data_IF_728012515326
#
_entry.id   IF_728012515326
#
_cell.length_a   1.000
_cell.length_b   1.000
_cell.length_c   1.000
_cell.angle_alpha   90.00
_cell.angle_beta   90.00
_cell.angle_gamma   90.00
#
_symmetry.space_group_name_H-M   'P 1'
#
loop_
_entity.id
_entity.type
_entity.pdbx_description
1 polymer ?
#
# COMPACT_ATOMS: atom_id res chain seq x y z
N UNK A 1 -20.63 -3.76 12.91
CA UNK A 1 -20.78 -5.52 11.92
C UNK A 1 -21.57 -5.36 10.87
N UNK A 2 -21.05 -5.35 9.96
CA UNK A 2 -21.50 -4.90 8.23
C UNK A 2 -23.00 -6.28 8.53
N UNK A 3 -24.03 -5.77 8.30
CA UNK A 3 -25.62 -6.42 7.88
C UNK A 3 -25.18 -7.15 6.59
N UNK A 4 -24.50 -8.61 6.67
CA UNK A 4 -24.77 -9.09 5.05
C UNK A 4 -25.62 -9.94 5.24
N UNK A 5 -26.31 -10.18 4.37
CA UNK A 5 -26.98 -11.64 3.80
C UNK A 5 -26.37 -12.99 4.39
N UNK A 6 -27.66 -13.57 4.84
CA UNK A 6 -26.68 -14.96 5.11
C UNK A 6 -25.76 -15.45 4.10
N UNK A 7 -26.06 -15.52 3.25
CA UNK A 7 -25.19 -16.31 1.33
C UNK A 7 -24.07 -15.41 1.27
N UNK A 8 -24.36 -14.15 1.32
CA UNK A 8 -23.27 -12.44 1.43
C UNK A 8 -22.25 -12.77 2.36
N UNK A 9 -22.32 -13.45 3.95
CA UNK A 9 -21.86 -13.49 5.11
C UNK A 9 -20.66 -15.19 4.39
N UNK A 10 -21.55 -15.96 4.26
CA UNK A 10 -21.37 -17.59 4.04
C UNK A 10 -19.77 -16.78 2.31
N UNK A 11 -20.10 -16.06 1.45
CA UNK A 11 -19.19 -16.03 0.57
C UNK A 11 -18.18 -15.11 0.65
N UNK A 12 -18.29 -14.34 2.07
CA UNK A 12 -17.51 -13.49 2.35
C UNK A 12 -16.36 -14.14 3.34
N UNK A 13 -16.85 -15.26 4.20
CA UNK A 13 -15.83 -16.18 5.17
C UNK A 13 -15.13 -16.51 4.33
N UNK A 14 -15.64 -17.39 2.49
CA UNK A 14 -14.99 -18.05 1.98
C UNK A 14 -13.76 -17.06 1.19
N UNK A 15 -13.88 -15.93 0.98
CA UNK A 15 -12.94 -14.87 0.48
C UNK A 15 -11.95 -14.54 1.18
N UNK A 16 -12.52 -13.94 2.41
CA UNK A 16 -11.34 -14.00 3.70
C UNK A 16 -10.29 -15.26 4.13
N UNK A 17 -10.61 -16.51 3.25
CA UNK A 17 -9.80 -17.71 3.73
C UNK A 17 -9.55 -17.70 2.95
N UNK A 18 -9.45 -17.37 1.03
CA UNK A 18 -8.48 -17.50 -0.21
C UNK A 18 -7.77 -16.13 0.00
N UNK A 19 -8.22 -14.87 0.64
CA UNK A 19 -7.24 -14.03 0.90
C UNK A 19 -5.95 -14.15 1.82
N UNK A 20 -6.41 -14.93 3.01
CA UNK A 20 -5.13 -15.17 3.96
C UNK A 20 -4.20 -16.49 2.97
N UNK A 21 -4.44 -17.08 2.22
CA UNK A 21 -3.98 -18.10 1.94
C UNK A 21 -2.77 -17.00 0.74
N UNK A 22 -3.80 -16.37 -0.24
CA UNK A 22 -3.09 -15.35 -1.51
C UNK A 22 -1.80 -14.99 -0.31
N UNK A 23 -2.17 -13.93 0.39
CA UNK A 23 -1.58 -12.82 1.41
C UNK A 23 -0.03 -14.03 1.90
N UNK A 24 -0.06 -15.16 2.38
CA UNK A 24 0.99 -15.96 2.59
C UNK A 24 1.69 -16.25 1.58
N UNK A 25 0.75 -16.90 0.42
CA UNK A 25 1.63 -17.24 -0.97
C UNK A 25 2.88 -15.94 -1.34
N UNK A 26 2.42 -14.56 -1.39
CA UNK A 26 2.98 -13.39 -1.54
C UNK A 26 3.99 -12.89 -0.70
N UNK A 27 4.31 -13.56 0.49
CA UNK A 27 4.71 -13.91 2.08
C UNK A 27 4.49 -12.23 1.99
N UNK A 28 3.54 -12.05 2.69
CA UNK A 28 3.03 -10.49 3.32
C UNK A 28 3.02 -10.77 4.64
N UNK A 29 3.79 -10.05 5.60
CA UNK A 29 3.32 -10.34 6.89
C UNK A 29 2.43 -9.70 7.85
N UNK A 30 1.59 -8.97 6.89
CA UNK A 30 0.42 -8.75 8.09
C UNK A 30 -0.56 -9.23 6.46
N UNK A 31 -1.92 -8.88 7.28
CA UNK A 31 -3.28 -9.02 6.61
C UNK A 31 -3.67 -8.00 5.31
N UNK A 32 -2.62 -8.23 4.42
CA UNK A 32 -3.02 -7.28 3.10
C UNK A 32 -4.25 -6.80 2.52
N UNK A 33 -4.96 -8.28 1.85
CA UNK A 33 -5.78 -7.64 1.50
C UNK A 33 -7.22 -7.70 2.37
N UNK A 34 -7.01 -7.73 3.43
CA UNK A 34 -8.24 -7.57 4.62
C UNK A 34 -8.00 -5.71 4.77
N UNK A 35 -6.82 -5.58 4.86
CA UNK A 35 -6.42 -4.42 4.72
C UNK A 35 -7.31 -3.22 3.99
N UNK A 36 -6.55 -3.70 2.40
CA UNK A 36 -7.02 -2.96 1.11
C UNK A 36 -8.54 -3.04 1.25
N UNK A 37 -9.23 -4.14 1.86
CA UNK A 37 -10.62 -4.27 1.33
C UNK A 37 -11.52 -3.27 2.50
N UNK A 38 -10.83 -3.19 4.07
CA UNK A 38 -11.39 -1.71 4.70
C UNK A 38 -11.19 -0.60 4.35
N UNK A 39 -10.15 0.13 3.48
CA UNK A 39 -9.93 1.02 2.77
C UNK A 39 -10.77 1.51 1.72
N UNK A 40 -10.84 0.25 1.07
CA UNK A 40 -12.06 0.03 0.00
C UNK A 40 -13.36 0.66 0.87
N UNK A 41 -13.68 0.09 1.85
CA UNK A 41 -14.94 0.30 2.71
C UNK A 41 -15.00 1.96 2.73
N UNK A 42 -14.14 2.31 3.33
CA UNK A 42 -13.96 3.98 4.02
C UNK A 42 -14.42 4.52 3.14
N UNK A 43 -13.65 4.79 1.75
CA UNK A 43 -13.44 5.01 0.23
C UNK A 43 -15.24 5.32 -0.13
N UNK A 44 -15.31 3.79 -0.21
CA UNK A 44 -16.86 3.22 -0.86
C UNK A 44 -17.85 4.39 -0.41
N UNK A 45 -18.02 4.43 1.23
CA UNK A 45 -18.92 5.26 1.80
C UNK A 45 -18.70 7.06 1.65
N UNK A 46 -17.29 7.33 1.61
CA UNK A 46 -17.21 8.75 1.11
C UNK A 46 -17.77 9.18 -0.26
N UNK A 47 -17.57 8.43 -1.37
CA UNK A 47 -18.11 8.26 -3.09
C UNK A 47 -19.47 8.19 -2.83
N UNK A 48 -20.39 7.73 -1.24
CA UNK A 48 -21.23 7.17 -1.65
C UNK A 48 -21.95 6.00 -2.56
N UNK A 49 -20.88 5.13 -2.52
CA UNK A 49 -21.41 3.87 -3.34
C UNK A 49 -22.96 3.05 -2.87
N UNK A 50 -23.60 2.48 -3.95
CA UNK A 50 -24.73 1.90 -3.74
C UNK A 50 -23.96 0.66 -2.71
N UNK A 51 -25.41 0.19 -1.83
CA UNK A 51 -24.73 -1.13 -0.92
C UNK A 51 -24.37 -2.64 -1.98
N UNK A 52 -25.07 -2.56 -2.83
CA UNK A 52 -24.77 -3.90 -3.90
C UNK A 52 -23.17 -3.87 -4.19
N UNK A 53 -22.65 -3.06 -4.86
CA UNK A 53 -21.32 -1.94 -5.69
C UNK A 53 -20.33 -2.15 -4.35
N UNK A 54 -20.70 -1.78 -3.11
CA UNK A 54 -19.64 -1.42 -2.55
C UNK A 54 -19.32 -3.01 -1.72
N UNK A 55 -20.78 -4.04 -1.80
CA UNK A 55 -20.01 -5.55 -1.53
C UNK A 55 -19.07 -6.08 -2.74
N UNK A 56 -19.52 -6.03 -3.64
CA UNK A 56 -18.75 -5.99 -4.78
C UNK A 56 -17.40 -5.74 -4.80
N UNK A 57 -16.79 -4.89 -4.49
CA UNK A 57 -16.22 -4.17 -4.16
C UNK A 57 -15.20 -4.73 -3.24
N UNK A 58 -15.63 -4.94 -1.68
CA UNK A 58 -15.07 -6.21 -0.98
C UNK A 58 -14.42 -7.01 -0.95
N UNK A 59 -15.61 -7.92 -1.70
CA UNK A 59 -15.23 -9.22 -1.99
C UNK A 59 -13.70 -9.13 -3.43
N UNK A 60 -13.58 -8.34 -4.52
CA UNK A 60 -12.92 -7.28 -5.18
C UNK A 60 -11.34 -7.53 -4.85
N UNK A 61 -11.70 -6.36 -3.25
CA UNK A 61 -10.40 -6.53 -2.55
C UNK A 61 -9.85 -7.58 -1.77
N UNK A 62 -10.98 -8.39 -1.51
CA UNK A 62 -10.40 -9.76 -1.09
C UNK A 62 -9.53 -11.22 -1.90
N UNK A 63 -9.73 -10.58 -3.09
CA UNK A 63 -10.29 -11.46 -4.28
C UNK A 63 -8.65 -10.83 -5.31
N UNK A 64 -8.17 -9.84 -5.21
CA UNK A 64 -7.37 -8.98 -6.04
C UNK A 64 -6.08 -9.79 -6.54
N UNK A 65 -5.31 -10.17 -6.13
CA UNK A 65 -4.17 -10.78 -6.17
C UNK A 65 -4.33 -12.69 -6.31
N UNK A 66 -5.77 -13.17 -6.42
CA UNK A 66 -6.43 -14.44 -6.08
C UNK A 66 -5.59 -15.42 -7.80
N UNK A 67 -5.36 -14.76 -8.71
CA UNK A 67 -4.58 -15.19 -9.89
C UNK A 67 -3.49 -15.61 -9.53
N UNK A 68 -2.31 -14.43 -8.49
CA UNK A 68 -1.23 -15.17 -8.43
C UNK A 68 -1.07 -16.47 -8.05
N UNK A 69 -1.68 -16.70 -6.98
CA UNK A 69 -1.70 -17.93 -6.24
C UNK A 69 -2.18 -19.32 -7.60
N UNK A 70 -2.86 -19.15 -8.68
CA UNK A 70 -3.35 -19.68 -9.54
C UNK A 70 -1.96 -20.18 -10.08
N UNK A 71 -1.32 -18.71 -10.54
CA UNK A 71 -0.35 -19.07 -11.54
C UNK A 71 1.23 -20.02 -10.84
N UNK A 72 1.35 -20.09 -9.40
CA UNK A 72 2.16 -20.30 -8.63
C UNK A 72 3.25 -20.13 -9.30
N UNK A 73 3.85 -18.97 -9.48
CA UNK A 73 5.06 -18.65 -10.33
C UNK A 73 6.21 -18.34 -8.87
N UNK A 74 7.40 -19.42 -9.24
CA UNK A 74 8.44 -18.72 -7.83
C UNK A 74 8.96 -17.21 -7.69
N UNK A 75 8.94 -16.68 -8.80
CA UNK A 75 9.26 -15.47 -9.21
C UNK A 75 8.16 -14.16 -7.76
N UNK A 76 7.32 -15.02 -7.63
CA UNK A 76 6.44 -14.05 -6.76
C UNK A 76 6.91 -13.98 -5.61
N UNK A 77 6.98 -15.40 -4.85
CA UNK A 77 7.72 -15.61 -3.55
C UNK A 77 9.48 -14.86 -3.56
N UNK A 78 10.22 -14.63 -4.49
CA UNK A 78 11.67 -14.19 -4.45
C UNK A 78 11.81 -13.10 -4.67
N UNK A 79 12.72 -12.54 -3.36
CA UNK A 79 13.75 -11.44 -3.33
C UNK A 79 14.16 -10.82 -4.32
N UNK A 80 14.40 -9.53 -4.61
CA UNK A 80 14.78 -9.12 -5.76
C UNK A 80 13.80 -8.71 -7.01
N UNK A 81 14.32 -7.90 -7.92
CA UNK A 81 13.16 -7.30 -8.89
C UNK A 81 12.99 -8.59 -10.31
N UNK A 82 11.74 -8.16 -10.54
CA UNK A 82 11.35 -9.16 -11.96
C UNK A 82 12.48 -9.11 -13.12
N UNK A 83 12.20 -9.97 -13.96
CA UNK A 83 12.68 -9.71 -15.19
C UNK A 83 11.53 -8.65 -16.13
N UNK A 84 12.05 -8.71 -17.55
CA UNK A 84 10.73 -8.16 -17.63
C UNK A 84 9.85 -9.48 -18.46
N UNK A 85 10.36 -10.54 -18.44
CA UNK A 85 9.50 -11.82 -19.07
C UNK A 85 8.65 -12.13 -17.82
N UNK A 86 9.05 -11.96 -16.33
CA UNK A 86 8.24 -12.10 -15.11
C UNK A 86 7.14 -11.04 -15.01
N UNK A 87 7.52 -9.86 -15.33
CA UNK A 87 6.72 -8.62 -15.63
C UNK A 87 5.59 -8.97 -16.42
N UNK A 88 5.92 -9.50 -17.23
CA UNK A 88 5.13 -9.56 -18.89
C UNK A 88 4.09 -11.28 -18.64
N UNK A 89 4.87 -11.53 -17.72
CA UNK A 89 3.81 -13.12 -16.70
C UNK A 89 3.04 -12.85 -16.42
N UNK A 90 3.52 -12.00 -14.78
CA UNK A 90 2.77 -11.59 -13.93
C UNK A 90 1.42 -10.38 -14.31
N UNK A 91 1.81 -10.12 -15.05
CA UNK A 91 0.66 -9.30 -16.00
C UNK A 91 -0.76 -9.59 -15.59
N UNK A 92 -0.62 -11.30 -16.34
CA UNK A 92 -1.68 -12.02 -16.54
C UNK A 92 -2.89 -12.48 -15.64
N UNK A 93 -2.39 -12.16 -14.32
CA UNK A 93 -2.66 -12.29 -12.73
C UNK A 93 -4.10 -11.75 -12.65
N UNK A 94 -4.61 -10.36 -13.33
CA UNK A 94 -5.79 -10.10 -13.35
C UNK A 94 -6.68 -11.02 -13.68
N UNK A 95 -6.43 -11.21 -15.10
CA UNK A 95 -7.41 -12.17 -15.67
C UNK A 95 -7.40 -13.35 -15.24
N UNK A 96 -6.83 -14.03 -14.86
CA UNK A 96 -6.72 -15.40 -13.83
C UNK A 96 -7.59 -15.22 -12.74
N UNK A 97 -7.15 -14.35 -12.11
CA UNK A 97 -7.95 -13.77 -11.07
C UNK A 97 -9.60 -13.40 -11.04
N UNK A 98 -9.94 -12.80 -12.22
CA UNK A 98 -11.09 -12.59 -12.83
C UNK A 98 -11.83 -14.31 -12.90
N UNK A 99 -11.45 -14.88 -13.54
CA UNK A 99 -11.78 -16.69 -13.54
C UNK A 99 -11.92 -17.12 -12.65
N UNK A 100 -11.06 -17.13 -11.40
CA UNK A 100 -10.80 -17.98 -10.07
C UNK A 100 -11.83 -17.24 -9.20
N UNK A 101 -12.32 -15.74 -9.30
CA UNK A 101 -13.52 -15.42 -8.44
C UNK A 101 -14.41 -16.13 -8.78
N UNK A 102 -15.24 -15.68 -10.10
CA UNK A 102 -15.93 -16.33 -10.69
C UNK A 102 -16.44 -17.69 -9.92
N UNK A 103 -15.38 -18.63 -10.75
CA UNK A 103 -15.79 -19.95 -9.67
C UNK A 103 -15.52 -20.02 -8.08
N UNK A 104 -15.16 -18.83 -7.33
CA UNK A 104 -15.65 -19.00 -6.13
C UNK A 104 -16.45 -18.27 -5.68
N UNK A 105 -17.47 -18.46 -7.00
CA UNK A 105 -19.20 -17.88 -6.93
C UNK A 105 -19.51 -16.12 -6.30
N UNK A 106 -18.74 -15.32 -6.60
CA UNK A 106 -18.45 -13.96 -6.49
C UNK A 106 -19.54 -13.01 -7.75
N UNK A 107 -20.09 -12.52 -7.62
CA UNK A 107 -21.24 -11.70 -8.73
C UNK A 107 -19.79 -11.38 -10.05
N UNK A 108 -20.91 -10.73 -10.99
CA UNK A 108 -19.71 -10.14 -12.32
C UNK A 108 -19.11 -8.70 -12.04
N UNK A 109 -19.63 -7.97 -10.72
CA UNK A 109 -19.00 -6.25 -10.39
C UNK A 109 -17.89 -6.90 -10.08
N UNK A 110 -17.44 -7.71 -9.41
CA UNK A 110 -16.59 -8.23 -8.28
C UNK A 110 -15.85 -9.00 -8.92
N UNK A 111 -15.70 -9.77 -9.93
CA UNK A 111 -15.16 -10.27 -11.57
C UNK A 111 -14.27 -9.18 -12.13
N UNK A 112 -15.19 -8.12 -12.52
CA UNK A 112 -14.64 -7.46 -13.30
C UNK A 112 -13.73 -5.84 -12.21
N UNK A 113 -13.95 -5.91 -11.55
CA UNK A 113 -13.11 -5.21 -10.42
C UNK A 113 -11.71 -5.76 -10.07
N UNK A 114 -11.66 -7.49 -10.15
CA UNK A 114 -10.39 -8.36 -9.58
C UNK A 114 -9.71 -7.91 -11.15
N UNK A 115 -10.49 -7.90 -12.26
CA UNK A 115 -9.54 -7.83 -13.69
C UNK A 115 -9.30 -6.39 -13.75
N UNK A 116 -9.96 -5.09 -13.39
CA UNK A 116 -9.00 -3.85 -13.87
C UNK A 116 -8.93 -3.39 -12.46
N UNK A 117 -8.19 -4.05 -11.46
CA UNK A 117 -7.63 -3.48 -10.39
C UNK A 117 -6.24 -2.50 -10.50
N UNK A 118 -5.53 -3.47 -11.47
CA UNK A 118 -4.07 -2.82 -12.52
C UNK A 118 -4.04 -1.77 -13.14
N UNK A 119 -5.63 -1.47 -13.82
CA UNK A 119 -5.69 -0.50 -14.66
C UNK A 119 -5.26 0.85 -14.03
N UNK A 120 -4.49 1.74 -15.16
CA UNK A 120 -3.83 2.89 -14.77
C UNK A 120 -5.12 4.06 -15.19
N UNK A 121 -5.07 5.42 -14.35
CA UNK A 121 -5.77 6.46 -15.05
C UNK A 121 -5.12 7.09 -16.34
N UNK A 122 -4.22 6.71 -16.56
CA UNK A 122 -3.73 7.74 -17.88
C UNK A 122 -3.49 6.27 -19.10
N UNK A 123 -4.44 5.53 -18.70
CA UNK A 123 -4.32 3.90 -20.05
C UNK A 123 -3.17 3.51 -19.74
N UNK A 124 -2.14 3.57 -19.48
CA UNK A 124 -1.03 2.38 -19.54
C UNK A 124 -1.07 1.42 -18.72
N UNK A 125 -1.85 1.14 -18.15
CA UNK A 125 -2.48 -0.08 -17.02
C UNK A 125 -2.37 -1.47 -17.92
N UNK A 126 -3.39 -2.39 -17.18
CA UNK A 126 -3.33 -4.01 -17.72
C UNK A 126 -4.21 -4.07 -17.35
N UNK A 127 -5.00 -5.58 -17.61
CA UNK A 127 -5.22 -6.14 -18.82
C UNK A 127 -5.62 -5.31 -20.04
N UNK A 128 -6.89 -3.97 -20.11
CA UNK A 128 -8.00 -3.81 -20.81
C UNK A 128 -6.93 -2.57 -21.71
N UNK A 129 -6.31 -1.50 -20.56
CA UNK A 129 -5.56 -0.02 -20.95
C UNK A 129 -6.56 0.55 -20.70
N UNK A 130 -7.80 0.40 -19.89
CA UNK A 130 -8.84 1.25 -19.70
C UNK A 130 -8.71 2.63 -19.33
N UNK A 131 -8.43 3.55 -19.45
CA UNK A 131 -8.46 5.02 -19.27
C UNK A 131 -9.33 5.75 -18.58
N UNK A 132 -8.85 6.58 -17.54
CA UNK A 132 -9.98 7.95 -16.99
C UNK A 132 -11.16 7.26 -16.50
N UNK A 133 -12.63 7.69 -16.75
CA UNK A 133 -13.66 7.10 -16.64
C UNK A 133 -14.34 6.17 -17.27
N UNK A 134 -13.30 5.25 -17.95
CA UNK A 134 -14.01 3.78 -18.46
C UNK A 134 -13.63 2.95 -17.73
N UNK A 135 -12.83 3.17 -16.51
CA UNK A 135 -12.25 2.29 -15.20
C UNK A 135 -13.44 2.76 -14.33
N UNK A 136 -14.02 1.56 -13.85
CA UNK A 136 -15.33 1.84 -12.97
C UNK A 136 -14.77 2.71 -11.36
N UNK A 137 -15.73 3.33 -11.24
CA UNK A 137 -15.05 3.85 -9.86
C UNK A 137 -14.45 3.17 -8.58
N UNK A 138 -15.41 1.82 -8.83
CA UNK A 138 -14.95 0.96 -7.51
C UNK A 138 -13.24 0.45 -7.67
N UNK A 139 -13.37 0.24 -9.10
CA UNK A 139 -11.40 -0.03 -9.62
C UNK A 139 -10.88 0.83 -9.17
N UNK A 140 -10.75 2.22 -9.30
CA UNK A 140 -10.05 3.07 -9.07
C UNK A 140 -9.76 3.23 -7.86
N UNK A 141 -10.87 2.85 -6.98
CA UNK A 141 -10.71 3.15 -5.56
C UNK A 141 -9.80 1.67 -4.91
N UNK A 142 -10.42 0.59 -5.24
CA UNK A 142 -9.62 -0.39 -5.24
C UNK A 142 -8.03 -0.39 -5.49
N UNK A 143 -7.69 0.12 -6.65
CA UNK A 143 -6.15 0.39 -7.33
C UNK A 143 -5.55 1.68 -5.67
N UNK A 144 -5.97 2.41 -5.80
CA UNK A 144 -5.63 3.23 -4.42
C UNK A 144 -5.15 2.81 -3.28
N UNK A 145 -6.19 1.93 -3.16
CA UNK A 145 -6.41 1.05 -1.77
C UNK A 145 -5.04 0.24 -1.38
N UNK A 146 -5.23 -0.77 -2.50
CA UNK A 146 -4.57 -1.69 -2.51
C UNK A 146 -2.69 -1.12 -2.64
N UNK A 147 -2.41 0.18 -3.78
CA UNK A 147 -1.21 0.52 -3.56
C UNK A 147 -0.64 1.57 -2.27
N UNK A 148 -1.36 1.90 -1.55
CA UNK A 148 -1.16 2.16 0.16
C UNK A 148 -0.82 1.24 0.93
N UNK A 149 -1.82 0.09 0.45
CA UNK A 149 -1.52 -1.24 1.48
C UNK A 149 -0.33 -1.54 1.42
N UNK A 150 0.36 -2.04 0.31
CA UNK A 150 1.23 -2.17 -0.56
C UNK A 150 2.69 -1.48 -0.17
N UNK A 151 2.20 -0.15 0.17
CA UNK A 151 3.33 0.89 0.10
C UNK A 151 3.85 0.84 1.85
N UNK A 152 3.08 0.79 2.73
CA UNK A 152 3.17 0.63 4.33
C UNK A 152 2.94 -0.28 4.56
N UNK A 153 3.27 -1.54 3.85
CA UNK A 153 3.82 -3.34 4.58
C UNK A 153 5.17 -2.99 3.72
N UNK A 154 5.83 -4.23 5.03
CA UNK A 154 7.46 -4.22 4.31
C UNK A 154 7.40 -5.57 3.57
N UNK A 155 8.34 -4.88 2.26
CA UNK A 155 8.13 -6.66 1.40
C UNK A 155 9.81 -7.09 1.33
N UNK A 156 9.91 -8.37 0.99
CA UNK A 156 11.11 -9.05 1.02
C UNK A 156 12.11 -8.49 0.36
N UNK A 157 11.88 -7.11 -0.14
CA UNK A 157 12.78 -6.27 -1.11
C UNK A 157 12.98 -4.83 -0.95
N UNK A 158 12.13 -4.30 -0.09
CA UNK A 158 12.04 -3.08 0.52
C UNK A 158 11.16 -2.98 1.68
N UNK A 159 11.73 -1.55 2.68
CA UNK A 159 10.79 -1.67 3.97
C UNK A 159 9.69 -0.81 3.42
N UNK A 160 8.64 -1.03 4.75
CA UNK A 160 7.56 -0.27 4.69
C UNK A 160 7.67 1.30 4.35
N UNK A 161 6.94 2.00 3.76
CA UNK A 161 7.15 3.33 3.55
C UNK A 161 6.09 3.98 5.24
N UNK A 162 6.74 5.26 5.50
CA UNK A 162 6.21 6.00 6.84
C UNK A 162 4.52 5.97 5.88
N UNK A 163 3.61 6.64 6.95
CA UNK A 163 2.40 7.22 5.69
C UNK A 163 2.66 8.29 4.90
N UNK A 164 3.23 9.34 5.92
CA UNK A 164 3.60 10.45 5.04
C UNK A 164 4.37 10.30 3.47
N UNK A 165 5.37 9.04 3.34
CA UNK A 165 5.86 8.87 2.07
C UNK A 165 4.53 8.57 1.52
N UNK A 166 4.13 7.44 1.72
CA UNK A 166 3.20 6.90 1.16
C UNK A 166 1.72 7.80 0.55
N UNK A 167 1.44 8.08 1.60
CA UNK A 167 0.91 10.07 1.04
C UNK A 167 1.32 10.74 -0.09
N UNK A 168 2.53 10.70 -0.02
CA UNK A 168 3.05 11.83 -1.25
C UNK A 168 3.14 11.22 -2.46
N UNK A 169 3.47 9.57 -2.17
CA UNK A 169 3.59 8.76 -3.47
C UNK A 169 2.11 9.01 -3.92
N UNK A 170 0.72 8.82 -3.36
CA UNK A 170 -0.09 9.02 -3.96
C UNK A 170 -0.67 10.28 -4.41
N UNK A 171 -0.11 11.31 -4.10
CA UNK A 171 -0.27 12.40 -4.23
C UNK A 171 1.10 12.78 -5.69
N UNK A 172 1.80 12.28 -5.82
CA UNK A 172 2.80 12.63 -7.02
C UNK A 172 2.34 11.96 -8.19
N UNK A 173 1.68 10.70 -8.07
CA UNK A 173 1.06 9.62 -9.09
C UNK A 173 -0.31 10.03 -9.71
N UNK A 174 -0.78 11.29 -8.86
CA UNK A 174 -2.53 11.37 -9.14
C UNK A 174 -2.21 12.12 -10.59
N UNK A 175 -3.49 11.63 -11.35
CA UNK A 175 -3.27 11.24 -13.20
C UNK A 175 -2.22 10.93 -13.47
N UNK A 176 -1.69 10.26 -13.20
CA UNK A 176 -0.81 8.77 -14.08
C UNK A 176 -1.48 7.51 -13.77
N UNK A 177 -1.26 7.16 -12.33
CA UNK A 177 -1.46 6.10 -12.27
C UNK A 177 -3.17 5.74 -11.48
N UNK A 178 -3.26 7.10 -10.56
CA UNK A 178 -4.27 7.09 -9.83
C UNK A 178 -5.57 8.00 -10.27
N UNK A 179 -6.75 7.83 -10.02
CA UNK A 179 -7.67 9.08 -9.89
C UNK A 179 -7.32 10.23 -9.01
N UNK A 180 -7.43 11.30 -9.57
CA UNK A 180 -6.97 12.33 -8.92
C UNK A 180 -8.17 12.40 -7.83
N UNK A 181 -9.42 12.33 -8.19
CA UNK A 181 -10.75 12.53 -7.08
C UNK A 181 -10.63 11.60 -5.80
N UNK A 182 -10.21 10.42 -5.89
CA UNK A 182 -9.84 8.98 -5.49
C UNK A 182 -8.50 9.58 -4.32
N UNK A 183 -7.52 10.03 -4.88
CA UNK A 183 -6.45 10.29 -3.74
C UNK A 183 -7.11 11.68 -3.01
N UNK A 184 -7.70 12.88 -3.63
CA UNK A 184 -8.13 13.96 -3.04
C UNK A 184 -8.92 13.30 -1.66
N UNK A 185 -9.97 12.23 -2.19
CA UNK A 185 -10.93 11.76 -1.02
C UNK A 185 -10.10 10.99 0.40
N UNK A 186 -8.82 10.18 0.10
CA UNK A 186 -8.21 8.96 0.60
C UNK A 186 -7.48 10.21 1.43
N UNK A 187 -6.96 11.16 0.73
CA UNK A 187 -5.74 11.98 2.19
C UNK A 187 -6.88 12.59 2.75
N UNK A 188 -8.03 13.03 2.34
CA UNK A 188 -8.96 13.70 3.31
C UNK A 188 -9.55 12.35 4.56
N UNK A 189 -9.30 11.66 4.65
CA UNK A 189 -9.71 10.19 5.14
C UNK A 189 -9.17 10.68 6.60
N UNK A 190 -10.33 10.38 7.96
CA UNK A 190 -10.53 10.86 9.06
C UNK A 190 -8.76 9.77 9.45
N UNK A 191 -8.04 9.54 10.41
CA UNK A 191 -7.23 8.39 10.66
C UNK A 191 -7.74 7.73 11.19
N UNK A 192 -7.72 6.20 10.18
CA UNK A 192 -8.18 4.82 10.79
C UNK A 192 -7.17 4.10 11.31
N UNK A 193 -7.29 3.05 11.71
CA UNK A 193 -5.94 2.20 11.92
C UNK A 193 -5.33 1.57 10.83
N UNK A 194 -6.11 1.48 9.61
CA UNK A 194 -5.90 0.87 8.51
C UNK A 194 -4.93 1.88 7.81
N UNK A 195 -4.72 2.98 8.40
CA UNK A 195 -4.14 3.71 7.91
C UNK A 195 -2.44 3.81 8.10
N UNK A 196 -2.24 3.01 9.25
CA UNK A 196 -1.06 3.14 10.22
C UNK A 196 0.09 1.73 8.94
N UNK A 197 0.91 2.63 9.08
CA UNK A 197 2.03 2.30 8.64
C UNK A 197 3.12 1.61 9.21
N UNK A 198 3.58 0.26 8.89
CA UNK A 198 4.13 -0.91 9.54
C UNK A 198 5.47 -0.68 9.25
N UNK A 199 5.65 0.47 8.58
CA UNK A 199 7.70 1.09 8.97
C UNK A 199 8.24 1.08 10.36
N UNK A 200 9.16 0.30 10.30
CA UNK A 200 10.23 1.00 11.96
C UNK A 200 10.33 1.81 12.18
N UNK A 201 10.06 2.01 12.86
CA UNK A 201 10.41 4.07 13.97
C UNK A 201 11.66 3.94 13.55
N UNK A 202 12.36 4.54 13.02
CA UNK A 202 13.47 5.23 12.97
C UNK A 202 13.62 5.51 14.66
N UNK A 203 14.67 4.63 15.18
CA UNK A 203 15.24 5.44 16.34
C UNK A 203 15.95 6.82 15.89
N UNK A 204 15.01 7.92 16.79
CA UNK A 204 15.78 9.37 16.64
C UNK A 204 17.29 9.11 17.57
N UNK A 205 18.98 8.51 16.78
CA UNK A 205 19.59 8.85 17.80
C UNK A 205 19.59 10.11 18.09
N UNK A 206 18.84 10.35 19.38
CA UNK A 206 19.26 11.45 20.33
C UNK A 206 21.10 11.43 20.98
N UNK A 207 21.61 11.57 19.96
CA UNK A 207 23.21 11.50 19.69
C UNK A 207 23.31 12.72 20.31
N UNK A 208 23.91 12.83 22.09
CA UNK A 208 24.49 13.88 22.44
C UNK A 208 25.03 15.19 22.29
N UNK A 209 24.27 16.03 22.52
CA UNK A 209 24.73 17.39 22.67
C UNK A 209 24.31 17.82 24.23
N UNK A 210 25.49 18.29 24.74
CA UNK A 210 25.38 18.86 26.51
C UNK A 210 25.41 18.01 27.41
N UNK A 211 26.72 16.98 27.84
CA UNK A 211 26.92 17.45 29.16
C UNK A 211 28.77 17.47 29.23
N UNK A 212 29.41 18.45 28.86
CA UNK A 212 31.04 18.70 28.80
C UNK A 212 31.02 20.06 29.40
N UNK A 213 30.70 20.26 30.84
CA UNK A 213 31.01 21.37 31.68
C UNK A 213 30.96 20.95 33.45
N UNK A 214 31.92 20.25 33.79
CA UNK A 214 32.54 20.46 34.98
C UNK A 214 33.58 19.56 35.06
N UNK A 215 34.74 19.56 34.52
CA UNK A 215 36.38 19.12 34.73
C UNK A 215 36.92 20.34 34.96
N UNK A 216 37.69 20.64 35.86
CA UNK A 216 39.21 21.55 35.97
C UNK A 216 38.92 23.04 36.17
N UNK A 217 38.60 23.58 37.04
CA UNK A 217 38.76 24.69 37.93
C UNK A 217 40.12 24.07 39.04
N UNK A 218 41.12 24.31 39.14
CA UNK A 218 41.69 23.98 39.95
C UNK A 218 43.44 24.62 39.72
N UNK A 219 43.74 25.36 40.35
CA UNK A 219 45.33 26.31 40.53
C UNK A 219 46.66 26.02 39.19
N UNK A 220 47.15 26.47 39.43
CA UNK A 220 47.83 28.08 39.66
C UNK A 220 49.05 28.25 39.02
N UNK A 221 49.31 29.87 39.36
CA UNK A 221 50.59 30.66 39.31
C UNK A 221 51.21 30.62 37.81
N UNK A 222 51.81 31.85 38.05
CA UNK A 222 52.99 33.18 37.52
C UNK A 222 53.07 33.22 36.47
N UNK A 223 53.21 34.64 35.65
CA UNK A 223 54.25 34.98 34.81
C UNK A 223 55.76 34.81 34.66
N UNK A 224 56.26 35.96 33.62
CA UNK A 224 56.46 36.69 33.32
C UNK A 224 56.73 36.76 32.07
N UNK A 225 56.68 38.00 31.22
CA UNK A 225 56.57 38.92 30.28
C UNK A 225 58.05 38.38 28.94
N UNK A 226 57.85 38.59 27.53
CA UNK A 226 59.13 38.94 26.83
C UNK A 226 58.07 39.88 25.71
N UNK A 227 58.35 41.29 25.54
CA UNK A 227 59.36 42.30 24.30
C UNK A 227 59.10 41.66 23.18
N UNK A 228 58.62 42.76 22.29
CA UNK A 228 58.80 42.70 21.02
C UNK A 228 59.23 43.97 20.98
N UNK A 229 60.20 44.77 20.27
CA UNK A 229 60.99 45.74 19.90
C UNK A 229 60.90 45.42 18.37
N UNK A 230 60.09 46.32 17.70
CA UNK A 230 60.73 47.14 16.23
C UNK A 230 61.24 46.66 15.21
N UNK A 231 60.55 47.11 13.98
CA UNK A 231 61.36 46.69 12.30
C UNK A 231 61.38 45.29 11.85
N UNK A 232 60.62 44.96 10.43
CA UNK A 232 60.27 46.35 9.06
C UNK A 232 58.46 46.11 9.01
#
# INVERSE_FOLDING_TARGET
>A
MLDLLESERVTGEAFMRLASATDEFEAYAHPHAVRVAKLCDALARAFQLAQHDRTSLLIAALAHDLGETTMERDYIKRKGDLTEEERLDLARHPVIGEQETARSGADRGAQLLVRWHQEWWNGTGYPDALRREQIPLAARILRVADSYAALTDARPYRPAYTEEEARKHLQEWAGLEFDPRVVRAFLSMPRIPELNSYAKEQETEKSGIQESESRSQNEMAEKPALSLTSEF
#
